data_IF_964786461799
#
_entry.id   IF_964786461799
#
_cell.length_a   1.000
_cell.length_b   1.000
_cell.length_c   1.000
_cell.angle_alpha   90.00
_cell.angle_beta   90.00
_cell.angle_gamma   90.00
#
_symmetry.space_group_name_H-M   'P 1'
#
loop_
_entity.id
_entity.type
_entity.pdbx_description
1 polymer ?
#
# COMPACT_ATOMS: atom_id res chain seq x y z
N UNK A 1 -2.99 -25.95 21.82
CA UNK A 1 -3.22 -25.64 20.61
C UNK A 1 -2.96 -24.02 20.48
N UNK A 2 -1.20 -23.90 19.99
CA UNK A 2 -1.14 -22.93 19.84
C UNK A 2 -1.64 -21.74 18.61
N UNK A 3 -1.54 -20.71 19.38
CA UNK A 3 -2.61 -19.42 18.98
C UNK A 3 -1.59 -19.17 17.59
N UNK A 4 -1.86 -19.31 16.31
CA UNK A 4 -1.99 -18.85 15.04
C UNK A 4 -1.33 -17.32 14.69
N UNK A 5 -0.48 -17.27 15.55
CA UNK A 5 0.26 -15.81 15.19
C UNK A 5 0.54 -15.59 13.89
N UNK A 6 -0.04 -15.03 13.14
CA UNK A 6 0.38 -14.70 11.69
C UNK A 6 1.57 -13.87 11.79
N UNK A 7 2.77 -14.54 11.16
CA UNK A 7 4.15 -14.20 11.34
C UNK A 7 4.31 -12.75 10.53
N UNK A 8 4.14 -11.67 10.66
CA UNK A 8 4.86 -10.31 10.07
C UNK A 8 5.37 -10.94 8.61
N UNK A 9 5.20 -10.16 7.65
CA UNK A 9 6.11 -10.32 6.39
C UNK A 9 7.16 -9.53 6.38
N UNK A 10 8.27 -10.20 6.55
CA UNK A 10 9.55 -9.22 6.25
C UNK A 10 10.06 -9.13 4.72
N UNK A 11 10.77 -8.06 4.30
CA UNK A 11 10.49 -7.41 3.29
C UNK A 11 12.06 -6.70 3.13
N UNK A 12 13.10 -7.52 2.16
CA UNK A 12 14.16 -7.32 1.65
C UNK A 12 14.65 -6.76 0.11
N UNK A 13 14.87 -6.23 -0.41
CA UNK A 13 15.73 -5.43 -1.49
C UNK A 13 17.24 -5.58 -1.70
N UNK A 14 17.27 -6.87 -2.91
CA UNK A 14 18.57 -7.08 -3.66
C UNK A 14 19.17 -6.25 -4.84
N UNK A 15 20.06 -6.31 -5.62
CA UNK A 15 20.75 -5.90 -6.40
C UNK A 15 21.17 -6.84 -7.23
N UNK A 16 20.84 -7.64 -7.77
CA UNK A 16 21.41 -8.77 -8.11
C UNK A 16 22.67 -8.26 -9.28
N UNK A 17 23.84 -9.20 -9.81
CA UNK A 17 25.07 -8.20 -10.31
C UNK A 17 24.50 -8.50 -11.51
N UNK A 18 23.91 -8.35 -12.62
CA UNK A 18 23.25 -7.54 -13.75
C UNK A 18 22.36 -6.91 -13.66
N UNK A 19 22.42 -5.77 -12.09
CA UNK A 19 21.69 -5.09 -12.09
C UNK A 19 20.63 -4.70 -11.95
N UNK A 20 19.64 -6.08 -11.93
CA UNK A 20 18.85 -6.25 -11.60
C UNK A 20 17.55 -6.43 -10.02
N UNK A 21 16.87 -5.53 -10.02
CA UNK A 21 16.10 -5.02 -8.57
C UNK A 21 15.64 -6.01 -8.03
N UNK A 22 15.28 -6.81 -7.21
CA UNK A 22 14.77 -7.44 -6.62
C UNK A 22 13.95 -7.50 -5.28
N UNK A 23 12.74 -7.77 -4.73
CA UNK A 23 12.08 -7.22 -4.03
C UNK A 23 11.71 -9.04 -2.96
N UNK A 24 12.18 -9.38 -2.00
CA UNK A 24 11.86 -10.20 -1.49
C UNK A 24 10.85 -10.01 -0.24
N UNK A 25 10.17 -10.77 -0.35
CA UNK A 25 8.85 -11.11 0.80
C UNK A 25 8.92 -12.45 1.35
N UNK A 26 8.96 -12.26 2.78
CA UNK A 26 9.51 -13.78 3.57
C UNK A 26 8.22 -13.32 4.41
N UNK A 27 7.65 -14.74 4.90
CA UNK A 27 7.07 -14.81 6.23
C UNK A 27 7.61 -16.12 6.63
N UNK A 28 8.29 -16.35 6.37
CA UNK A 28 9.70 -17.42 7.29
C UNK A 28 10.41 -18.18 5.81
N UNK A 29 11.49 -19.40 6.33
CA UNK A 29 12.55 -19.76 5.86
C UNK A 29 12.16 -21.18 4.62
N UNK A 30 10.70 -21.19 4.09
CA UNK A 30 10.42 -22.25 3.18
C UNK A 30 9.79 -21.19 2.10
N UNK A 31 9.74 -22.73 0.98
CA UNK A 31 10.06 -21.70 -0.40
C UNK A 31 8.73 -21.09 -0.71
N UNK A 32 8.10 -21.67 -0.15
CA UNK A 32 6.41 -21.19 -0.31
C UNK A 32 6.02 -20.55 0.71
N UNK A 33 6.73 -19.57 1.64
CA UNK A 33 6.15 -18.53 2.32
C UNK A 33 7.31 -17.81 2.06
N UNK A 34 7.94 -17.30 0.28
CA UNK A 34 8.71 -16.29 0.24
C UNK A 34 8.24 -16.22 -1.42
N UNK A 35 7.98 -14.23 -1.58
CA UNK A 35 7.52 -14.27 -2.54
C UNK A 35 8.67 -13.26 -3.29
N UNK A 36 9.11 -13.42 -4.51
CA UNK A 36 9.82 -12.51 -5.04
C UNK A 36 9.19 -11.67 -6.58
N UNK A 37 10.11 -10.32 -6.49
CA UNK A 37 9.10 -9.88 -7.96
C UNK A 37 10.44 -8.95 -8.29
N UNK A 38 10.46 -8.87 -9.26
CA UNK A 38 11.30 -8.21 -9.94
C UNK A 38 10.37 -6.44 -10.46
N UNK A 39 11.75 -5.73 -10.05
CA UNK A 39 11.67 -4.27 -11.09
C UNK A 39 12.42 -4.11 -11.95
N UNK A 40 12.00 -3.71 -12.98
CA UNK A 40 12.76 -3.34 -14.19
C UNK A 40 12.73 -1.73 -14.16
N UNK A 41 14.42 -1.33 -14.04
CA UNK A 41 14.82 -0.34 -14.13
C UNK A 41 15.12 0.30 -15.55
N UNK A 42 15.40 1.76 -15.48
CA UNK A 42 15.57 2.68 -17.01
C UNK A 42 16.99 3.06 -16.38
N UNK A 43 17.93 2.75 -15.10
CA UNK A 43 19.19 2.98 -15.20
C UNK A 43 19.89 2.09 -14.16
N UNK A 44 20.65 2.34 -14.13
CA UNK A 44 21.90 1.41 -12.85
C UNK A 44 21.30 2.33 -11.45
N UNK A 45 20.68 1.92 -10.44
CA UNK A 45 20.02 2.06 -9.27
C UNK A 45 21.34 1.49 -8.43
N UNK A 46 21.35 2.46 -7.29
CA UNK A 46 22.29 1.66 -6.27
C UNK A 46 21.38 1.41 -5.02
N UNK A 47 21.92 0.59 -4.09
CA UNK A 47 21.25 0.38 -2.82
C UNK A 47 20.73 1.07 -2.36
N UNK A 48 21.20 2.15 -1.67
CA UNK A 48 20.76 3.44 -1.12
C UNK A 48 19.78 4.15 -1.91
N UNK A 49 19.93 4.37 -3.27
CA UNK A 49 18.52 4.62 -3.84
C UNK A 49 17.49 3.88 -3.34
N UNK A 50 17.45 2.78 -3.34
CA UNK A 50 16.03 1.78 -3.58
C UNK A 50 15.71 1.94 -1.62
N UNK A 51 16.81 1.90 -0.93
CA UNK A 51 16.46 2.71 1.08
C UNK A 51 15.60 3.58 0.84
N UNK A 52 16.17 4.25 0.29
CA UNK A 52 16.09 5.83 0.11
C UNK A 52 14.48 6.48 -0.23
N UNK A 53 13.77 5.42 -1.78
CA UNK A 53 12.55 5.54 -2.31
C UNK A 53 11.49 5.09 -1.33
N UNK A 54 11.95 3.57 -0.77
CA UNK A 54 11.05 2.88 0.25
C UNK A 54 10.96 3.68 1.70
N UNK A 55 11.91 4.77 2.11
CA UNK A 55 11.65 4.91 3.35
C UNK A 55 10.64 6.78 2.94
N UNK A 56 10.75 7.12 1.60
CA UNK A 56 10.15 7.80 1.33
C UNK A 56 8.82 7.99 0.74
N UNK A 57 8.17 6.64 0.62
CA UNK A 57 6.88 5.78 0.23
C UNK A 57 6.68 5.27 1.28
N UNK A 58 7.10 4.96 2.62
CA UNK A 58 6.73 4.35 3.63
C UNK A 58 6.28 6.19 4.47
N UNK A 59 6.81 7.06 4.47
CA UNK A 59 6.32 8.47 5.02
C UNK A 59 5.05 8.84 4.35
N UNK A 60 5.49 9.09 3.50
CA UNK A 60 4.79 9.45 2.09
C UNK A 60 2.91 8.85 2.95
N UNK A 61 2.52 7.42 2.93
CA UNK A 61 2.03 6.32 3.22
C UNK A 61 1.16 6.71 4.69
N UNK A 62 2.12 6.93 5.35
CA UNK A 62 1.79 7.29 7.01
C UNK A 62 0.83 8.43 7.07
N UNK A 63 1.33 9.78 6.43
CA UNK A 63 0.94 10.85 6.26
C UNK A 63 -0.54 10.86 5.55
N UNK A 64 -0.88 9.93 4.46
CA UNK A 64 -1.45 9.82 3.52
C UNK A 64 -2.63 9.43 4.92
N UNK A 65 -2.02 8.11 5.33
CA UNK A 65 -3.22 7.52 6.10
C UNK A 65 -3.99 8.37 7.20
N UNK A 66 -2.79 8.76 7.78
CA UNK A 66 -3.75 9.86 9.07
C UNK A 66 -4.20 10.90 8.23
N UNK A 67 -4.82 11.33 6.60
CA UNK A 67 -6.22 11.77 6.85
C UNK A 67 -7.18 10.96 5.77
N UNK A 68 -6.66 9.99 5.45
CA UNK A 68 -7.74 9.23 4.95
C UNK A 68 -8.52 8.10 6.00
N UNK A 69 -7.86 8.05 6.53
CA UNK A 69 -8.62 7.56 7.73
C UNK A 69 -9.89 8.23 9.06
N UNK A 70 -9.37 9.40 9.24
CA UNK A 70 -10.47 9.93 10.14
C UNK A 70 -11.41 10.38 8.60
N UNK A 71 -11.29 10.55 7.48
CA UNK A 71 -12.17 11.19 6.00
C UNK A 71 -13.05 9.83 6.35
N UNK A 72 -12.82 8.80 6.34
CA UNK A 72 -13.05 7.03 6.56
C UNK A 72 -13.96 7.47 7.39
N UNK A 73 -13.68 7.48 8.52
CA UNK A 73 -14.95 7.41 10.10
C UNK A 73 -16.14 8.39 9.47
N UNK A 74 -15.63 9.68 8.99
CA UNK A 74 -16.56 10.76 9.05
C UNK A 74 -17.95 10.02 7.99
N UNK A 75 -17.37 9.59 6.56
CA UNK A 75 -18.13 8.59 5.83
C UNK A 75 -19.05 7.83 6.02
N UNK A 76 -18.36 7.17 7.32
CA UNK A 76 -19.32 5.95 7.38
C UNK A 76 -20.31 6.67 8.62
N UNK A 77 -19.98 7.42 9.46
CA UNK A 77 -20.80 8.73 10.40
C UNK A 77 -22.10 8.87 9.87
N UNK A 78 -21.81 9.67 8.30
CA UNK A 78 -22.44 10.19 7.84
C UNK A 78 -23.65 9.53 6.56
N UNK A 79 -23.02 8.08 6.72
CA UNK A 79 -24.43 7.16 6.10
C UNK A 79 -24.73 6.41 7.03
N UNK A 80 -24.36 5.87 8.42
CA UNK A 80 -24.72 5.65 9.45
C UNK A 80 -26.07 6.53 9.55
N UNK A 81 -25.82 7.89 9.54
CA UNK A 81 -27.02 9.23 9.84
C UNK A 81 -27.97 9.32 8.57
N UNK A 82 -28.05 8.44 7.98
CA UNK A 82 -28.33 8.58 6.07
C UNK A 82 -29.68 7.61 6.84
N UNK A 83 -28.57 6.64 6.87
CA UNK A 83 -30.04 5.23 7.32
C UNK A 83 -30.19 5.67 8.39
N UNK A 84 -30.02 5.94 9.70
CA UNK A 84 -30.93 6.33 10.73
C UNK A 84 -31.80 7.47 10.20
N UNK A 85 -31.90 8.50 9.70
CA UNK A 85 -32.67 9.33 9.04
C UNK A 85 -34.25 8.46 8.14
N UNK A 86 -33.42 7.73 7.16
CA UNK A 86 -34.17 6.60 6.24
C UNK A 86 -35.35 6.41 6.86
N UNK A 87 -34.51 5.41 8.21
CA UNK A 87 -35.67 4.51 9.37
C UNK A 87 -36.45 5.99 9.97
N UNK A 88 -36.05 6.58 10.36
CA UNK A 88 -36.91 7.98 11.21
C UNK A 88 -38.05 8.45 10.31
N UNK A 89 -37.66 8.52 8.82
CA UNK A 89 -38.33 8.67 7.88
C UNK A 89 -39.58 8.11 7.56
N UNK A 90 -39.23 7.02 7.83
CA UNK A 90 -40.46 5.60 7.82
C UNK A 90 -41.56 5.99 8.36
N UNK A 91 -41.22 6.51 9.86
CA UNK A 91 -41.77 6.22 10.92
C UNK A 91 -43.00 7.90 11.02
N UNK A 92 -42.35 8.70 9.92
CA UNK A 92 -42.85 9.88 9.85
C UNK A 92 -42.41 10.78 10.65
N UNK A 93 -41.29 10.69 11.27
CA UNK A 93 -40.31 11.65 12.16
C UNK A 93 -39.58 12.58 10.97
N UNK A 94 -40.41 14.07 11.61
CA UNK A 94 -39.27 14.77 10.72
C UNK A 94 -38.01 14.99 10.39
N UNK A 95 -37.30 14.56 11.99
CA UNK A 95 -35.80 14.45 12.36
C UNK A 95 -35.01 13.97 11.06
N UNK A 96 -35.62 12.99 10.45
CA UNK A 96 -35.48 11.97 9.73
C UNK A 96 -35.37 12.16 7.93
N UNK A 97 -35.76 13.00 8.05
CA UNK A 97 -35.61 13.95 6.62
C UNK A 97 -34.56 14.34 6.78
N UNK A 98 -34.20 15.68 7.72
CA UNK A 98 -33.05 16.19 7.68
C UNK A 98 -31.80 15.59 8.09
N UNK A 99 -31.76 14.37 8.58
CA UNK A 99 -30.38 13.33 8.64
C UNK A 99 -30.24 12.55 7.21
N UNK A 100 -31.41 12.24 6.55
CA UNK A 100 -30.98 12.16 4.90
C UNK A 100 -30.31 13.07 4.40
N UNK A 101 -31.26 14.12 4.55
CA UNK A 101 -30.55 15.49 3.20
C UNK A 101 -29.59 16.33 3.87
N UNK A 102 -28.76 16.02 5.21
CA UNK A 102 -27.43 16.59 5.02
C UNK A 102 -26.61 14.81 5.03
N UNK A 103 -26.99 13.92 5.63
CA UNK A 103 -26.00 12.69 5.55
C UNK A 103 -25.37 11.98 4.56
N UNK A 104 -26.72 11.99 3.25
CA UNK A 104 -26.38 11.36 1.96
C UNK A 104 -25.29 12.33 1.31
N UNK A 105 -26.15 13.54 0.96
CA UNK A 105 -24.66 14.47 0.59
C UNK A 105 -23.48 14.51 0.58
N UNK A 106 -23.23 14.60 2.35
CA UNK A 106 -21.89 15.18 3.06
C UNK A 106 -20.93 13.44 2.61
N UNK A 107 -21.75 12.38 2.68
CA UNK A 107 -21.07 11.20 2.79
C UNK A 107 -21.09 11.07 0.86
N UNK A 108 -21.72 11.48 0.01
CA UNK A 108 -20.99 11.54 -1.01
C UNK A 108 -19.52 12.57 -1.63
N UNK A 109 -20.12 13.55 -0.99
CA UNK A 109 -18.83 14.46 -0.83
C UNK A 109 -17.78 14.13 -0.50
N UNK A 110 -17.74 13.21 0.59
CA UNK A 110 -16.51 12.95 0.99
C UNK A 110 -15.64 11.77 0.47
N UNK A 111 -16.54 11.02 0.15
CA UNK A 111 -16.09 9.95 -0.90
C UNK A 111 -15.45 10.72 -1.91
N UNK A 112 -16.02 11.63 -2.70
CA UNK A 112 -15.61 11.56 -3.93
C UNK A 112 -14.40 12.92 -3.31
N UNK A 113 -14.09 13.54 -2.81
CA UNK A 113 -12.77 14.08 -1.35
C UNK A 113 -11.50 13.13 -1.71
N UNK A 114 -12.14 11.76 -0.82
CA UNK A 114 -11.21 10.87 -1.24
C UNK A 114 -10.76 9.71 -2.03
N UNK A 115 -11.21 9.85 -3.35
CA UNK A 115 -11.33 9.69 -4.25
C UNK A 115 -10.06 10.28 -5.47
N UNK A 116 -9.90 12.15 -5.32
CA UNK A 116 -9.38 13.05 -6.08
C UNK A 116 -7.82 12.59 -4.71
N UNK A 117 -7.76 12.74 -3.31
CA UNK A 117 -6.41 12.57 -2.65
C UNK A 117 -6.19 11.11 -3.18
N UNK A 118 -6.86 10.06 -3.14
CA UNK A 118 -5.83 8.34 -3.53
C UNK A 118 -5.93 8.74 -5.27
N UNK A 119 -6.35 9.82 -5.97
CA UNK A 119 -5.79 9.23 -7.54
C UNK A 119 -4.49 10.49 -7.48
N UNK A 120 -4.53 11.47 -6.62
CA UNK A 120 -3.43 12.19 -6.62
C UNK A 120 -1.89 11.72 -6.11
N UNK A 121 -2.65 10.77 -4.86
CA UNK A 121 -1.47 9.97 -4.57
C UNK A 121 -1.01 8.43 -5.46
N UNK A 122 -1.48 8.35 -5.87
CA UNK A 122 -1.37 7.18 -6.46
C UNK A 122 -0.45 7.77 -7.96
N UNK A 123 -0.60 8.69 -8.90
CA UNK A 123 0.06 9.59 -9.58
C UNK A 123 1.29 10.17 -9.15
N UNK A 124 1.19 10.38 -8.00
CA UNK A 124 2.72 10.74 -7.27
C UNK A 124 3.28 9.74 -6.79
N UNK A 125 3.32 8.83 -6.59
CA UNK A 125 3.53 7.56 -6.14
C UNK A 125 4.82 6.82 -7.45
N UNK A 126 3.28 6.74 -8.16
CA UNK A 126 4.22 6.35 -9.68
C UNK A 126 5.25 7.40 -9.99
N UNK A 127 4.65 8.72 -10.16
CA UNK A 127 6.53 9.72 -10.50
C UNK A 127 7.55 9.24 -9.90
N UNK A 128 7.48 9.07 -8.27
CA UNK A 128 8.40 9.11 -7.64
C UNK A 128 8.88 7.18 -7.88
N UNK A 129 8.71 6.77 -7.94
CA UNK A 129 9.30 5.54 -8.98
C UNK A 129 9.98 6.01 -10.28
N UNK A 130 9.78 6.51 -11.16
CA UNK A 130 10.21 6.66 -12.24
C UNK A 130 11.29 7.29 -12.03
N UNK A 131 11.02 8.57 -11.28
CA UNK A 131 12.30 9.25 -10.57
C UNK A 131 13.53 9.10 -10.04
N UNK A 132 12.90 7.57 -9.57
CA UNK A 132 14.37 6.77 -9.26
C UNK A 132 14.75 5.71 -10.04
N UNK A 133 13.97 5.65 -11.22
CA UNK A 133 14.73 4.98 -12.17
C UNK A 133 14.44 3.75 -12.66
N UNK A 134 12.70 3.52 -11.97
CA UNK A 134 11.96 2.12 -11.94
C UNK A 134 11.05 2.46 -13.24
N UNK A 135 11.37 1.52 -14.14
CA UNK A 135 10.28 1.60 -15.42
C UNK A 135 8.33 1.62 -14.62
N UNK A 136 8.09 1.06 -13.69
CA UNK A 136 7.26 0.75 -13.08
C UNK A 136 7.25 0.84 -11.36
N UNK A 137 6.01 0.96 -10.59
CA UNK A 137 5.76 0.81 -9.20
C UNK A 137 5.48 -1.01 -9.27
N UNK A 138 5.03 -1.14 -10.14
CA UNK A 138 4.49 -2.25 -9.97
C UNK A 138 5.61 -3.55 -9.98
N UNK A 139 6.00 -4.30 -9.83
CA UNK A 139 6.84 -5.34 -9.24
C UNK A 139 6.09 -6.65 -10.28
N UNK A 140 7.10 -7.28 -11.28
CA UNK A 140 6.61 -8.46 -11.94
C UNK A 140 6.70 -9.91 -11.40
N UNK A 141 5.97 -10.61 -10.70
CA UNK A 141 6.50 -12.07 -9.80
C UNK A 141 7.34 -13.06 -10.54
N UNK A 142 8.21 -13.07 -9.83
CA UNK A 142 9.46 -13.95 -10.62
C UNK A 142 9.39 -15.07 -9.97
N UNK A 143 9.71 -16.37 -10.72
CA UNK A 143 9.66 -17.74 -10.08
C UNK A 143 10.92 -17.53 -8.81
N UNK A 144 10.67 -18.48 -7.54
CA UNK A 144 11.30 -18.47 -6.31
C UNK A 144 13.05 -18.84 -6.72
N UNK A 145 12.77 -20.31 -7.54
CA UNK A 145 14.48 -20.57 -7.75
C UNK A 145 15.09 -19.27 -8.83
N UNK A 146 14.63 -19.15 -9.91
CA UNK A 146 15.25 -18.15 -10.57
C UNK A 146 15.88 -16.81 -9.09
N UNK A 147 15.00 -16.23 -8.30
CA UNK A 147 15.03 -15.54 -7.37
C UNK A 147 16.06 -15.64 -6.45
N UNK A 148 16.57 -16.66 -6.15
CA UNK A 148 17.50 -17.37 -5.06
C UNK A 148 18.45 -17.72 -5.84
N UNK A 149 18.46 -18.19 -7.26
CA UNK A 149 19.67 -18.27 -8.15
C UNK A 149 20.71 -16.68 -8.12
N UNK A 150 19.81 -15.93 -8.52
CA UNK A 150 20.59 -14.45 -8.80
C UNK A 150 20.68 -13.59 -7.42
N UNK A 151 20.10 -14.15 -6.40
CA UNK A 151 20.37 -13.31 -4.96
C UNK A 151 21.80 -14.14 -4.31
N UNK A 152 21.62 -15.67 -5.02
CA UNK A 152 23.08 -16.22 -4.16
C UNK A 152 24.43 -15.84 -4.81
N UNK A 153 23.95 -15.52 -6.16
CA UNK A 153 25.04 -14.91 -7.44
C UNK A 153 26.21 -14.13 -6.60
N UNK A 154 27.51 -14.29 -7.09
CA UNK A 154 28.71 -13.20 -6.64
C UNK A 154 28.70 -11.93 -7.31
N UNK A 155 28.16 -10.57 -6.28
CA UNK A 155 28.42 -9.41 -6.78
C UNK A 155 26.50 -9.06 -6.41
N UNK A 156 25.95 -9.46 -5.90
CA UNK A 156 24.75 -9.15 -5.97
C UNK A 156 24.46 -8.55 -4.14
N UNK A 157 24.27 -7.27 -4.42
CA UNK A 157 23.99 -6.61 -2.96
C UNK A 157 22.64 -6.89 -2.46
N UNK A 158 22.74 -6.84 -0.84
CA UNK A 158 21.26 -6.70 -0.13
C UNK A 158 21.05 -6.01 0.91
N UNK A 159 20.26 -5.22 0.88
CA UNK A 159 19.54 -3.86 1.52
C UNK A 159 19.02 -4.43 3.04
N UNK A 160 19.28 -3.51 3.83
CA UNK A 160 18.45 -3.82 4.89
C UNK A 160 16.59 -4.92 4.88
N UNK A 161 16.70 -5.82 6.04
CA UNK A 161 15.54 -6.36 6.09
C UNK A 161 14.55 -5.88 7.23
N UNK A 162 13.39 -5.58 6.34
CA UNK A 162 12.46 -4.13 7.37
C UNK A 162 11.18 -5.57 7.37
N UNK A 163 10.61 -5.65 8.70
CA UNK A 163 9.32 -5.83 8.90
C UNK A 163 8.31 -4.97 8.91
N UNK A 164 7.31 -5.58 7.66
CA UNK A 164 6.06 -4.55 7.27
C UNK A 164 5.07 -5.37 7.53
N UNK A 165 4.14 -4.74 8.68
CA UNK A 165 2.80 -4.72 9.24
C UNK A 165 1.94 -5.31 8.08
N UNK A 166 1.46 -6.56 7.61
CA UNK A 166 0.48 -6.34 5.83
C UNK A 166 -0.63 -5.06 6.19
N UNK A 167 -0.75 -4.85 4.94
CA UNK A 167 -1.21 -3.26 4.58
C UNK A 167 -2.84 -4.28 4.69
#
# INVERSE_FOLDING_TARGET
MASDAKLPWRVQWHIAADGTIIEQRSKGEENHQQLFQHYPTTRRVSMSEVVALHERLARSHRAYNMVLWPLLILSMALLAAALVGLGLSLFHFEVGIWLMVVGFPGFLVIRLLMSVVTGRQTSRSSDRWREAGFESHQGVTMAAREALEMIAAPGTASGPETQVKRA
#
